data_IF_041199910967
#
_entry.id   IF_041199910967
#
_cell.length_a   1.000
_cell.length_b   1.000
_cell.length_c   1.000
_cell.angle_alpha   90.00
_cell.angle_beta   90.00
_cell.angle_gamma   90.00
#
_symmetry.space_group_name_H-M   'P 1'
#
loop_
_entity.id
_entity.type
_entity.pdbx_description
1 polymer ?
#
# COMPACT_ATOMS: atom_id res chain seq x y z
N UNK A 1 -9.95 -22.47 -17.48
CA UNK A 1 -9.11 -22.64 -16.77
C UNK A 1 -8.20 -21.38 -15.73
N UNK A 2 -8.55 -21.74 -14.49
CA UNK A 2 -7.93 -21.10 -13.21
C UNK A 2 -6.82 -20.99 -13.68
N UNK A 3 -6.31 -19.31 -14.26
CA UNK A 3 -4.45 -19.00 -14.36
C UNK A 3 -4.42 -19.18 -12.35
N UNK A 4 -3.21 -19.75 -12.11
CA UNK A 4 -2.87 -20.29 -10.82
C UNK A 4 -2.27 -18.85 -10.21
N UNK A 5 -2.62 -18.69 -9.12
CA UNK A 5 -2.43 -17.28 -7.96
C UNK A 5 -0.71 -17.79 -7.66
N UNK A 6 0.57 -16.61 -8.09
CA UNK A 6 1.41 -16.73 -8.02
C UNK A 6 2.05 -16.33 -6.40
N UNK A 7 1.11 -15.81 -5.91
CA UNK A 7 0.97 -15.05 -4.38
C UNK A 7 0.09 -15.50 -3.58
N UNK A 8 0.51 -16.11 -2.56
CA UNK A 8 -0.74 -16.41 -1.53
C UNK A 8 -0.94 -15.51 -0.65
N UNK A 9 -0.31 -14.98 0.07
CA UNK A 9 -0.33 -13.98 0.98
C UNK A 9 0.41 -12.75 0.57
N UNK A 10 -0.21 -11.87 0.45
CA UNK A 10 0.77 -10.36 0.05
C UNK A 10 -0.37 -9.21 0.42
N UNK A 11 1.00 -8.28 0.90
CA UNK A 11 0.95 -6.83 1.55
C UNK A 11 0.68 -5.61 0.18
N UNK A 12 -0.80 -5.25 -0.11
CA UNK A 12 -0.82 -4.02 -0.82
C UNK A 12 -0.75 -2.94 0.20
N UNK A 13 0.10 -1.86 -0.59
CA UNK A 13 0.45 -0.54 -0.44
C UNK A 13 -0.40 0.54 -1.08
N UNK A 14 -1.37 1.53 -0.65
CA UNK A 14 -1.75 2.03 -1.60
C UNK A 14 -1.35 3.62 -1.03
N UNK A 15 -1.34 4.15 -2.16
CA UNK A 15 -1.09 6.44 -1.41
C UNK A 15 -2.37 6.73 -0.80
N UNK A 16 -2.44 7.53 -0.31
CA UNK A 16 -3.56 7.83 0.38
C UNK A 16 -4.11 9.20 -0.73
N UNK A 17 -3.24 9.46 -1.81
CA UNK A 17 -3.90 10.50 -2.94
C UNK A 17 -4.44 9.71 -3.45
N UNK A 18 -4.12 8.61 -3.95
CA UNK A 18 -5.30 7.25 -4.81
C UNK A 18 -6.02 7.35 -4.69
N UNK A 19 -6.77 7.57 -3.37
CA UNK A 19 -7.89 8.02 -3.30
C UNK A 19 -9.05 9.02 -3.91
N UNK A 20 -8.05 9.83 -4.06
CA UNK A 20 -8.56 11.37 -4.18
C UNK A 20 -9.42 11.79 -5.69
N UNK A 21 -9.13 10.89 -6.84
CA UNK A 21 -8.98 10.66 -7.91
C UNK A 21 -8.92 12.44 -8.56
N UNK A 22 -9.90 12.79 -9.35
CA UNK A 22 -9.65 14.59 -9.59
C UNK A 22 -9.84 15.26 -8.79
N UNK A 23 -10.56 15.09 -7.94
CA UNK A 23 -10.69 16.24 -6.54
C UNK A 23 -9.82 16.29 -5.86
N UNK A 24 -9.27 17.71 -5.47
CA UNK A 24 -7.99 18.63 -4.84
C UNK A 24 -7.97 17.98 -3.15
N UNK A 25 -8.82 17.06 -2.75
CA UNK A 25 -8.31 16.46 -1.25
C UNK A 25 -9.83 15.80 -0.89
N UNK A 26 -9.48 14.67 0.15
CA UNK A 26 -10.32 13.96 0.06
C UNK A 26 -10.54 12.69 -0.19
N UNK A 27 -11.79 11.90 -0.25
CA UNK A 27 -12.08 10.41 -0.69
C UNK A 27 -12.93 10.69 -1.97
N UNK A 28 -13.06 10.11 -3.10
CA UNK A 28 -13.19 10.36 -4.02
C UNK A 28 -14.17 9.06 -4.14
N UNK A 29 -15.44 9.45 -4.17
CA UNK A 29 -16.54 8.04 -4.46
C UNK A 29 -16.45 7.10 -5.45
N UNK A 30 -16.11 7.93 -7.01
CA UNK A 30 -15.78 6.74 -7.77
C UNK A 30 -14.38 6.43 -7.77
N UNK A 31 -13.56 6.92 -7.21
CA UNK A 31 -12.07 6.05 -7.49
C UNK A 31 -12.14 5.38 -5.94
N UNK A 32 -12.47 5.38 -5.25
CA UNK A 32 -12.50 4.25 -3.91
C UNK A 32 -13.62 2.88 -4.47
N UNK A 33 -14.62 3.64 -5.42
CA UNK A 33 -14.99 2.01 -5.84
C UNK A 33 -14.49 1.29 -7.05
N UNK A 34 -13.81 2.12 -7.71
CA UNK A 34 -12.97 1.51 -8.22
C UNK A 34 -11.97 0.27 -7.80
N UNK A 35 -11.40 0.85 -6.98
CA UNK A 35 -10.45 0.37 -6.14
C UNK A 35 -10.39 -0.75 -5.49
N UNK A 36 -11.64 -0.37 -4.59
CA UNK A 36 -12.96 -1.93 -3.97
C UNK A 36 -12.70 -3.07 -5.26
N UNK A 37 -13.60 -2.87 -5.89
CA UNK A 37 -13.54 -3.62 -7.32
C UNK A 37 -12.49 -4.15 -7.11
N UNK A 38 -11.28 -3.42 -7.56
CA UNK A 38 -9.95 -4.58 -8.14
C UNK A 38 -9.68 -5.44 -6.74
N UNK A 39 -9.93 -5.09 -5.53
CA UNK A 39 -9.19 -5.66 -4.63
C UNK A 39 -10.36 -7.15 -3.96
N UNK A 40 -11.29 -6.49 -4.82
CA UNK A 40 -12.42 -7.91 -4.21
C UNK A 40 -12.27 -8.55 -5.03
N UNK A 41 -11.84 -8.32 -6.65
CA UNK A 41 -11.30 -9.74 -7.89
C UNK A 41 -10.46 -10.54 -6.79
N UNK A 42 -9.37 -9.43 -6.39
CA UNK A 42 -8.18 -10.86 -5.76
C UNK A 42 -8.69 -11.16 -4.59
N UNK A 43 -9.68 -10.68 -4.05
CA UNK A 43 -9.76 -11.29 -2.96
C UNK A 43 -10.68 -12.41 -3.31
N UNK A 44 -11.66 -12.67 -4.24
CA UNK A 44 -11.81 -13.65 -4.49
C UNK A 44 -11.45 -14.64 -5.23
N UNK A 45 -10.07 -14.46 -5.54
CA UNK A 45 -9.35 -15.65 -6.41
C UNK A 45 -8.50 -16.26 -5.07
N UNK A 46 -8.63 -16.06 -3.49
CA UNK A 46 -8.14 -17.27 -2.50
C UNK A 46 -6.79 -16.67 -2.07
N UNK A 47 -6.69 -14.99 -2.14
CA UNK A 47 -5.46 -14.52 -1.88
C UNK A 47 -5.68 -13.82 -0.37
N UNK A 48 -4.75 -14.09 0.29
CA UNK A 48 -4.81 -14.11 1.59
C UNK A 48 -4.35 -12.34 1.63
N UNK A 49 -5.24 -11.06 1.74
CA UNK A 49 -5.04 -9.53 1.17
C UNK A 49 -4.37 -8.97 2.66
N UNK A 50 -3.40 -8.64 2.47
CA UNK A 50 -3.53 -7.16 3.45
C UNK A 50 -3.17 -5.83 3.12
N UNK A 51 -3.96 -4.47 3.45
CA UNK A 51 -3.56 -3.39 2.85
C UNK A 51 -2.94 -2.17 3.55
N UNK A 52 -1.82 -1.54 3.16
CA UNK A 52 -1.55 -0.32 3.80
C UNK A 52 -1.97 0.58 2.83
N UNK A 53 -2.64 1.45 3.57
CA UNK A 53 -3.18 3.37 3.27
C UNK A 53 -2.61 4.06 3.71
N UNK A 54 -2.02 5.40 2.79
CA UNK A 54 -1.31 6.65 3.19
C UNK A 54 -2.74 7.22 3.69
N UNK A 55 -1.93 8.19 4.14
CA UNK A 55 -3.37 9.67 4.43
C UNK A 55 -2.97 10.68 3.92
N UNK A 56 -2.50 10.91 2.96
CA UNK A 56 -1.72 12.16 2.27
C UNK A 56 -3.10 13.25 1.55
N UNK A 57 -4.44 12.56 1.14
CA UNK A 57 -5.39 13.15 0.77
C UNK A 57 -6.00 13.95 1.76
N UNK A 58 -6.07 13.33 3.06
CA UNK A 58 -6.46 14.25 3.58
C UNK A 58 -5.73 15.12 4.10
N UNK A 59 -4.60 14.69 4.97
CA UNK A 59 -3.42 15.41 5.87
C UNK A 59 -3.23 16.72 4.41
N UNK A 60 -3.00 16.70 3.44
CA UNK A 60 -2.50 18.14 2.63
C UNK A 60 -3.79 18.56 2.53
N UNK A 61 -5.03 18.09 2.56
CA UNK A 61 -6.16 19.48 3.17
C UNK A 61 -6.11 20.20 4.30
N UNK A 62 -5.29 19.50 5.29
CA UNK A 62 -4.79 20.47 6.84
C UNK A 62 -2.99 20.84 6.62
N UNK A 63 -2.76 20.60 5.90
CA UNK A 63 -1.03 21.23 5.70
C UNK A 63 -0.53 22.81 5.45
N UNK A 64 -1.89 23.24 5.01
CA UNK A 64 -1.40 25.31 5.01
C UNK A 64 -1.80 25.29 6.49
N UNK A 65 -2.63 24.95 6.75
CA UNK A 65 -2.83 24.85 8.87
C UNK A 65 -2.14 24.19 9.40
N UNK A 66 -0.79 23.58 9.22
CA UNK A 66 0.12 22.92 9.41
C UNK A 66 1.35 23.50 9.51
N UNK A 67 1.28 24.79 8.77
CA UNK A 67 2.69 25.36 9.11
C UNK A 67 3.21 26.31 10.17
N UNK A 68 4.26 25.53 10.58
CA UNK A 68 5.03 25.76 11.57
C UNK A 68 4.98 24.57 12.73
N UNK A 69 3.92 23.85 12.42
CA UNK A 69 3.61 22.83 13.39
C UNK A 69 4.58 21.88 14.12
N UNK A 70 5.03 21.25 14.81
CA UNK A 70 6.21 20.22 15.13
C UNK A 70 6.12 18.96 13.98
N UNK A 71 7.24 18.14 14.08
CA UNK A 71 7.19 17.36 13.07
C UNK A 71 6.53 16.37 13.57
N UNK A 72 6.87 15.62 14.83
CA UNK A 72 5.83 14.37 15.23
C UNK A 72 3.85 14.77 15.71
N UNK A 73 3.70 15.98 16.15
CA UNK A 73 2.53 16.76 15.61
C UNK A 73 1.72 16.31 14.65
N UNK A 74 2.47 16.89 13.08
CA UNK A 74 2.12 16.57 12.18
C UNK A 74 2.00 14.73 11.44
N UNK A 75 3.20 14.04 11.81
CA UNK A 75 3.36 12.98 11.79
C UNK A 75 1.92 11.84 12.32
N UNK A 76 1.16 12.65 13.00
CA UNK A 76 0.44 11.86 14.67
C UNK A 76 -0.74 12.27 13.72
N UNK A 77 -1.34 13.53 12.88
CA UNK A 77 -2.18 13.91 12.29
C UNK A 77 -2.49 12.92 11.06
N UNK A 78 -1.18 12.89 10.50
CA UNK A 78 -0.86 12.04 9.21
C UNK A 78 -1.81 10.69 9.67
N UNK A 79 -1.38 10.00 10.34
CA UNK A 79 -1.24 8.84 11.02
C UNK A 79 -3.21 8.70 11.26
N UNK A 80 -3.82 9.48 11.93
CA UNK A 80 -5.25 9.52 11.84
C UNK A 80 -6.02 9.89 10.72
N UNK A 81 -5.46 10.33 9.40
CA UNK A 81 -5.49 9.74 8.40
C UNK A 81 -5.64 9.18 7.54
N UNK A 82 -4.93 7.97 7.99
CA UNK A 82 -4.55 6.64 7.40
C UNK A 82 -5.82 5.65 8.37
N UNK A 83 -6.32 6.50 8.98
CA UNK A 83 -7.49 5.56 10.48
C UNK A 83 -8.69 5.58 9.47
N UNK A 84 -8.87 7.37 9.36
CA UNK A 84 -10.02 7.50 8.19
C UNK A 84 -10.46 6.94 7.12
N UNK A 85 -9.20 6.81 6.60
CA UNK A 85 -9.27 6.20 4.77
C UNK A 85 -9.83 4.71 5.24
N UNK A 86 -8.94 4.27 6.10
CA UNK A 86 -9.38 2.52 6.28
C UNK A 86 -10.39 2.18 6.32
N UNK A 87 -11.12 3.08 7.36
CA UNK A 87 -12.67 2.95 7.40
C UNK A 87 -12.92 3.30 6.30
N UNK A 88 -13.09 4.46 5.38
CA UNK A 88 -13.77 4.24 4.09
C UNK A 88 -13.10 3.20 3.25
N UNK A 89 -12.24 2.86 2.87
CA UNK A 89 -11.90 1.28 2.24
C UNK A 89 -12.98 0.34 3.24
N UNK A 90 -12.85 -0.04 4.53
CA UNK A 90 -13.38 -1.05 4.74
C UNK A 90 -15.10 -0.97 4.50
N UNK A 91 -15.84 0.45 4.46
CA UNK A 91 -16.89 0.37 4.25
C UNK A 91 -17.25 0.14 2.60
N UNK A 92 -16.83 1.03 1.89
CA UNK A 92 -16.68 0.70 0.08
C UNK A 92 -16.63 -1.25 0.23
N UNK A 93 -15.93 -1.60 0.82
CA UNK A 93 -15.46 -3.61 0.38
C UNK A 93 -16.93 -4.28 1.25
N UNK A 94 -17.71 -3.77 1.94
CA UNK A 94 -19.10 -4.11 2.15
C UNK A 94 -19.89 -4.09 0.51
N UNK A 95 -19.58 -3.65 -0.04
CA UNK A 95 -20.66 -3.06 -1.04
C UNK A 95 -20.24 -4.45 -2.13
N UNK A 96 -19.24 -5.21 -2.41
CA UNK A 96 -18.43 -5.92 -2.87
C UNK A 96 -18.33 -7.41 -2.18
N UNK A 97 -19.14 -7.07 -1.06
CA UNK A 97 -19.21 -8.99 -0.39
C UNK A 97 -17.72 -9.08 0.45
N UNK A 98 -16.69 -7.86 0.74
CA UNK A 98 -15.66 -8.65 1.04
C UNK A 98 -15.78 -8.13 2.19
N UNK A 99 -15.08 -9.48 3.38
CA UNK A 99 -15.47 -8.66 4.48
C UNK A 99 -13.73 -8.08 5.44
N UNK A 100 -13.93 -6.83 5.65
CA UNK A 100 -12.66 -6.20 6.05
C UNK A 100 -12.43 -6.39 7.37
N UNK A 101 -11.20 -5.86 7.46
CA UNK A 101 -11.15 -5.72 9.24
C UNK A 101 -10.15 -4.36 9.16
N UNK A 102 -9.95 -3.34 9.81
CA UNK A 102 -9.41 -2.67 10.23
C UNK A 102 -8.45 -2.82 11.53
N UNK A 103 -7.24 -2.62 11.72
CA UNK A 103 -6.75 -2.70 12.78
C UNK A 103 -5.35 -1.30 12.73
N UNK A 104 -5.33 -0.54 13.65
CA UNK A 104 -4.52 0.60 13.73
C UNK A 104 -3.04 0.14 14.57
N UNK A 105 -2.16 0.77 14.62
CA UNK A 105 -1.00 1.18 15.35
C UNK A 105 -1.08 1.76 15.95
N UNK A 106 -1.89 2.82 16.22
CA UNK A 106 -2.42 3.81 17.20
C UNK A 106 -3.46 3.15 18.12
N UNK A 107 -3.82 3.39 19.59
CA UNK A 107 -5.07 2.77 19.96
C UNK A 107 -5.77 3.56 19.64
N UNK A 108 -6.79 3.48 19.15
CA UNK A 108 -8.56 4.42 19.28
C UNK A 108 -9.63 4.04 19.57
N UNK A 109 -10.23 3.50 21.09
CA UNK A 109 -10.73 2.62 21.24
C UNK A 109 -12.26 3.11 20.98
N UNK A 110 -12.96 2.27 20.70
CA UNK A 110 -14.40 2.39 20.19
C UNK A 110 -14.35 2.18 18.70
N UNK A 111 -13.07 2.56 17.61
CA UNK A 111 -13.15 3.39 16.58
C UNK A 111 -12.53 1.61 15.58
N UNK A 112 -11.62 1.31 15.71
CA UNK A 112 -10.44 0.08 15.27
C UNK A 112 -9.77 -0.39 16.38
N UNK A 113 -9.75 -1.40 16.11
CA UNK A 113 -8.58 -2.84 16.54
C UNK A 113 -7.51 -1.85 16.59
N UNK A 114 -6.62 -2.78 17.97
CA UNK A 114 -5.35 -3.00 17.89
C UNK A 114 -4.81 -3.34 17.10
N UNK A 115 -3.55 -2.85 16.72
CA UNK A 115 -2.81 -4.12 15.74
C UNK A 115 -2.37 -5.11 16.50
N UNK A 116 -2.92 -6.59 16.43
CA UNK A 116 -2.06 -7.97 17.27
C UNK A 116 -1.51 -8.61 16.18
N UNK A 117 -0.39 -9.15 16.11
CA UNK A 117 -0.23 -10.10 15.15
C UNK A 117 -1.01 -11.46 14.99
N UNK A 118 -1.14 -12.16 15.99
CA UNK A 118 -1.82 -13.40 16.18
C UNK A 118 -3.28 -13.22 14.65
N UNK A 119 -3.97 -11.73 15.78
CA UNK A 119 -5.45 -11.96 15.27
C UNK A 119 -5.27 -11.37 13.60
N UNK A 120 -4.38 -10.53 13.50
CA UNK A 120 -4.43 -10.24 11.81
C UNK A 120 -3.67 -11.24 10.77
N UNK A 121 -3.32 -12.71 11.34
CA UNK A 121 -2.69 -13.37 10.49
C UNK A 121 -3.95 -14.50 10.71
N UNK A 122 -4.87 -14.51 11.63
CA UNK A 122 -6.61 -15.19 11.79
C UNK A 122 -7.54 -15.02 10.68
N UNK A 123 -7.15 -13.61 10.80
CA UNK A 123 -8.15 -12.75 9.34
C UNK A 123 -7.44 -12.90 8.34
N UNK A 124 -6.57 -12.93 7.81
CA UNK A 124 -5.75 -13.57 6.89
C UNK A 124 -6.38 -14.79 6.36
N UNK A 125 -5.99 -15.68 7.39
CA UNK A 125 -6.22 -17.37 6.84
C UNK A 125 -7.82 -17.41 6.47
N UNK A 126 -8.49 -16.62 7.40
CA UNK A 126 -9.91 -16.53 7.28
C UNK A 126 -10.38 -16.15 6.24
N UNK A 127 -9.80 -15.59 5.47
CA UNK A 127 -9.94 -14.95 3.80
C UNK A 127 -10.58 -13.21 4.14
N UNK A 128 -10.23 -12.98 5.15
CA UNK A 128 -10.85 -11.48 5.40
C UNK A 128 -9.69 -10.46 5.12
N UNK A 129 -10.13 -9.51 4.51
CA UNK A 129 -9.09 -8.23 4.04
C UNK A 129 -8.78 -7.94 5.33
N UNK A 130 -7.38 -7.53 5.38
CA UNK A 130 -6.63 -6.94 6.70
C UNK A 130 -6.33 -5.45 6.17
N UNK A 131 -6.93 -4.39 7.28
CA UNK A 131 -6.13 -3.30 6.60
C UNK A 131 -5.69 -2.33 7.63
N UNK A 132 -4.21 -1.91 7.47
CA UNK A 132 -3.44 -1.68 8.71
C UNK A 132 -3.51 0.09 8.56
N UNK A 133 -3.80 0.98 9.62
CA UNK A 133 -3.71 1.71 9.76
C UNK A 133 -2.67 2.18 10.96
N UNK A 134 -2.52 3.69 10.77
CA UNK A 134 -1.92 4.11 12.03
C UNK A 134 -0.14 3.83 11.76
N UNK A 135 -0.28 3.77 10.71
CA UNK A 135 1.38 3.57 9.95
C UNK A 135 2.08 2.73 11.19
N UNK A 136 3.61 2.79 11.31
CA UNK A 136 3.99 2.38 12.32
C UNK A 136 4.11 2.42 13.75
N UNK A 137 2.87 3.21 13.96
CA UNK A 137 2.76 4.16 15.52
C UNK A 137 3.68 4.93 15.35
N UNK A 138 4.68 5.27 14.96
CA UNK A 138 5.77 6.30 15.21
C UNK A 138 5.89 7.14 14.48
N UNK A 139 6.09 8.96 14.91
CA UNK A 139 6.44 9.53 13.62
C UNK A 139 7.94 9.22 13.19
N UNK A 140 8.41 10.47 12.34
CA UNK A 140 9.04 10.54 11.12
C UNK A 140 9.48 9.14 10.59
N UNK A 141 8.38 8.03 10.21
CA UNK A 141 8.28 6.98 9.66
C UNK A 141 7.11 7.75 8.54
N UNK A 142 7.77 6.67 7.47
CA UNK A 142 6.38 6.86 6.17
C UNK A 142 5.31 5.76 6.30
N UNK A 143 4.55 5.66 5.16
CA UNK A 143 3.21 4.66 5.19
C UNK A 143 3.92 3.66 4.42
N UNK A 144 5.39 3.68 3.52
CA UNK A 144 5.97 2.55 2.73
C UNK A 144 6.99 1.97 4.24
N UNK A 145 7.42 2.62 5.18
CA UNK A 145 8.11 2.00 6.38
C UNK A 145 6.81 0.58 6.60
N UNK A 146 5.69 1.32 6.70
CA UNK A 146 4.41 0.43 7.52
C UNK A 146 4.47 -0.63 6.83
N UNK A 147 4.29 -0.31 5.39
CA UNK A 147 4.40 -1.68 4.30
C UNK A 147 5.10 -2.53 4.87
N UNK A 148 6.25 -2.44 4.40
CA UNK A 148 7.74 -3.14 4.94
C UNK A 148 7.53 -4.04 6.03
N UNK A 149 7.40 -3.10 7.26
CA UNK A 149 7.20 -3.79 8.47
C UNK A 149 5.88 -4.85 8.38
N UNK A 150 4.72 -4.27 8.61
CA UNK A 150 3.80 -5.19 8.33
C UNK A 150 3.63 -6.33 7.21
N UNK A 151 4.54 -5.98 6.20
CA UNK A 151 4.48 -7.26 5.18
C UNK A 151 5.41 -8.61 5.91
N UNK A 152 6.77 -7.79 6.18
CA UNK A 152 7.56 -9.07 7.16
C UNK A 152 7.20 -9.78 8.21
N UNK A 153 6.18 -8.65 8.95
CA UNK A 153 5.22 -9.57 10.13
C UNK A 153 4.45 -10.49 9.70
N UNK A 154 3.64 -10.35 8.67
CA UNK A 154 3.04 -11.23 8.67
C UNK A 154 3.04 -12.14 7.86
N UNK A 155 4.33 -12.21 7.29
CA UNK A 155 4.63 -13.49 6.30
C UNK A 155 4.14 -12.75 4.70
N UNK A 156 4.08 -11.84 4.46
CA UNK A 156 3.85 -11.74 2.90
C UNK A 156 4.84 -12.09 1.87
N UNK A 157 4.00 -12.64 1.13
CA UNK A 157 5.49 -13.16 0.02
C UNK A 157 5.63 -12.37 -1.04
N UNK A 158 4.95 -10.70 -1.11
CA UNK A 158 5.29 -9.40 -1.74
C UNK A 158 4.67 -8.52 -0.87
N UNK A 159 5.20 -6.93 -1.17
CA UNK A 159 5.02 -5.93 -1.11
C UNK A 159 4.45 -5.19 -2.52
N UNK A 160 3.66 -5.19 -2.75
CA UNK A 160 2.69 -4.56 -3.95
C UNK A 160 2.50 -2.61 -3.48
N UNK A 161 3.64 -2.24 -4.32
CA UNK A 161 3.39 -0.86 -4.13
C UNK A 161 2.57 -0.28 -5.50
N UNK A 162 1.27 0.41 -5.42
CA UNK A 162 0.47 0.97 -5.87
C UNK A 162 1.18 2.34 -6.74
N UNK A 163 1.65 2.59 -7.70
CA UNK A 163 1.76 4.50 -7.70
C UNK A 163 1.18 4.78 -9.01
N UNK A 164 1.06 6.04 -9.49
CA UNK A 164 0.66 6.59 -10.48
C UNK A 164 1.44 6.02 -12.08
N UNK A 165 2.88 5.74 -11.63
CA UNK A 165 3.31 5.39 -12.56
C UNK A 165 3.60 4.12 -12.83
N UNK A 166 4.13 3.52 -14.02
CA UNK A 166 3.60 1.77 -13.75
C UNK A 166 5.19 0.94 -13.63
N UNK A 167 5.58 1.53 -13.17
CA UNK A 167 7.26 0.61 -12.62
C UNK A 167 8.08 1.78 -12.39
N UNK A 168 9.59 0.87 -11.87
CA UNK A 168 10.74 2.14 -11.58
C UNK A 168 11.10 2.36 -12.86
N UNK A 169 12.03 3.50 -13.28
CA UNK A 169 12.46 3.89 -13.99
C UNK A 169 14.19 4.36 -14.01
N UNK A 170 15.29 5.21 -15.24
CA UNK A 170 16.08 5.21 -14.99
C UNK A 170 16.20 6.42 -14.82
N UNK A 171 15.22 7.74 -14.76
CA UNK A 171 14.82 8.55 -14.60
C UNK A 171 13.19 8.98 -14.67
N UNK A 172 12.88 9.82 -14.18
CA UNK A 172 11.56 10.47 -13.94
C UNK A 172 11.01 10.57 -15.40
N UNK A 173 9.92 9.40 -15.92
CA UNK A 173 9.41 9.61 -17.06
C UNK A 173 8.88 10.59 -17.46
N UNK A 174 8.13 12.07 -17.01
CA UNK A 174 7.20 12.74 -17.16
C UNK A 174 8.09 13.85 -17.61
N UNK A 175 9.89 13.98 -17.30
CA UNK A 175 10.73 15.04 -17.45
C UNK A 175 11.63 14.52 -18.16
N UNK A 176 12.10 13.48 -18.51
CA UNK A 176 12.90 12.58 -19.41
C UNK A 176 12.67 12.05 -19.81
N UNK A 177 12.34 12.06 -21.88
CA UNK A 177 11.67 10.83 -22.93
C UNK A 177 12.72 9.92 -23.20
N UNK A 178 13.74 9.91 -22.64
CA UNK A 178 14.58 8.87 -22.47
C UNK A 178 14.86 7.88 -21.39
N UNK A 179 14.01 7.87 -20.63
CA UNK A 179 13.65 7.32 -19.26
C UNK A 179 12.81 5.32 -19.77
N UNK A 180 13.66 5.01 -19.42
CA UNK A 180 13.67 3.17 -19.44
C UNK A 180 13.14 2.57 -18.52
N UNK A 181 12.35 1.88 -18.53
CA UNK A 181 11.26 0.85 -17.15
C UNK A 181 12.35 -0.30 -16.87
N UNK A 182 12.18 -0.63 -16.38
CA UNK A 182 13.09 -2.11 -15.48
C UNK A 182 11.98 -2.75 -15.31
N UNK A 183 12.03 -4.02 -15.93
CA UNK A 183 11.30 -5.39 -15.62
C UNK A 183 11.44 -5.94 -14.49
N UNK A 184 12.64 -5.84 -14.26
CA UNK A 184 13.26 -6.27 -12.91
C UNK A 184 14.44 -5.53 -12.70
N UNK A 185 14.86 -5.82 -11.24
CA UNK A 185 15.86 -5.31 -10.67
C UNK A 185 16.79 -5.82 -9.01
N UNK A 186 17.50 -5.68 -8.87
CA UNK A 186 18.14 -6.24 -7.84
C UNK A 186 17.86 -5.56 -6.94
N UNK A 187 18.32 -4.94 -5.30
CA UNK A 187 17.81 -4.29 -4.46
C UNK A 187 19.20 -3.72 -4.44
N UNK A 188 19.83 -4.73 -4.52
CA UNK A 188 21.47 -3.85 -4.72
C UNK A 188 21.62 -2.78 -5.56
N UNK A 189 21.21 -3.28 -6.95
CA UNK A 189 21.13 -2.10 -8.08
C UNK A 189 20.45 -1.11 -8.38
N UNK A 190 19.42 -0.80 -7.22
CA UNK A 190 18.39 0.02 -7.38
C UNK A 190 19.16 1.07 -6.00
N UNK A 191 19.56 0.72 -5.02
CA UNK A 191 20.91 1.03 -4.12
C UNK A 191 21.83 2.28 -5.29
N UNK A 192 22.83 1.38 -5.75
CA UNK A 192 24.20 1.35 -6.75
C UNK A 192 23.42 2.83 -7.53
N UNK A 193 22.54 2.75 -8.48
CA UNK A 193 21.48 3.51 -8.85
C UNK A 193 20.80 4.31 -8.80
N UNK A 194 20.99 4.38 -6.92
CA UNK A 194 20.19 5.90 -6.65
C UNK A 194 18.72 6.02 -6.79
N UNK A 195 18.04 4.51 -7.55
CA UNK A 195 16.39 4.83 -7.71
C UNK A 195 15.85 5.07 -6.98
N UNK A 196 14.58 5.69 -7.04
CA UNK A 196 13.33 5.72 -5.89
C UNK A 196 11.99 4.83 -5.82
N UNK A 197 12.61 4.21 -5.23
CA UNK A 197 11.27 3.33 -4.72
C UNK A 197 10.71 3.34 -3.94
N UNK A 198 11.30 3.35 -2.74
CA UNK A 198 10.73 3.50 -1.56
C UNK A 198 11.53 4.49 -0.17
N UNK A 199 11.19 4.86 0.58
CA UNK A 199 12.38 5.37 1.17
C UNK A 199 13.21 4.54 1.70
N UNK A 200 14.69 5.17 1.95
CA UNK A 200 15.66 4.29 2.79
C UNK A 200 15.45 3.35 3.58
N UNK A 201 14.99 3.91 4.75
CA UNK A 201 14.12 2.41 5.98
C UNK A 201 13.22 1.95 5.28
N UNK A 202 12.24 2.05 4.77
CA UNK A 202 11.65 0.80 4.53
C UNK A 202 12.75 0.01 3.42
N UNK A 203 13.12 0.62 2.37
CA UNK A 203 13.81 -0.50 1.51
C UNK A 203 14.46 -1.06 2.03
N UNK A 204 15.57 -0.58 2.97
CA UNK A 204 16.44 -1.42 3.67
C UNK A 204 15.74 -2.81 4.12
N UNK A 205 14.37 -2.59 5.02
CA UNK A 205 13.90 -3.30 5.60
C UNK A 205 13.78 -4.40 4.85
N UNK A 206 12.92 -4.19 3.42
CA UNK A 206 12.47 -5.43 2.74
C UNK A 206 13.98 -6.30 1.84
N UNK A 207 14.70 -5.25 1.79
CA UNK A 207 16.06 -6.18 1.73
C UNK A 207 16.64 -7.22 2.34
N UNK A 208 16.71 -6.36 4.05
CA UNK A 208 16.97 -7.63 4.99
C UNK A 208 16.40 -8.50 5.04
N UNK A 209 15.05 -8.46 5.25
CA UNK A 209 14.13 -9.28 5.20
C UNK A 209 13.66 -10.27 3.85
N UNK A 210 14.53 -10.29 2.89
CA UNK A 210 14.26 -10.79 1.54
C UNK A 210 12.62 -10.46 1.05
N UNK A 211 12.56 -9.62 1.01
CA UNK A 211 10.61 -9.01 0.77
C UNK A 211 10.33 -8.64 -0.15
N UNK A 212 10.63 -9.38 -1.28
CA UNK A 212 10.41 -9.19 -3.17
C UNK A 212 9.33 -7.61 -2.40
N UNK A 213 9.22 -6.65 -4.00
CA UNK A 213 8.94 -5.36 -4.19
C UNK A 213 8.03 -5.38 -5.56
N UNK A 214 7.05 -5.39 -6.21
CA UNK A 214 6.40 -4.69 -7.13
C UNK A 214 6.17 -3.60 -6.73
N UNK A 215 6.45 -2.68 -7.99
CA UNK A 215 5.86 -1.52 -8.31
C UNK A 215 5.17 -1.65 -9.60
N UNK A 216 4.15 -0.89 -9.42
CA UNK A 216 2.85 -1.54 -10.33
C UNK A 216 1.63 0.07 -10.81
N UNK A 217 0.91 0.65 -11.91
CA UNK A 217 -0.03 1.89 -11.62
C UNK A 217 -1.15 0.98 -11.15
N UNK A 218 -1.57 1.89 -10.19
CA UNK A 218 -3.07 1.39 -9.76
C UNK A 218 -3.94 2.05 -10.73
N UNK A 219 -3.55 2.69 -11.45
CA UNK A 219 -4.83 3.10 -12.70
C UNK A 219 -4.85 2.66 -14.28
N UNK A 220 -3.83 1.41 -13.71
CA UNK A 220 -4.00 0.54 -15.28
C UNK A 220 -5.20 -0.60 -14.58
N UNK A 221 -6.12 -0.37 -15.43
CA UNK A 221 -7.28 -1.79 -14.90
C UNK A 221 -6.92 -2.88 -15.40
N UNK A 222 -6.84 -3.98 -14.10
CA UNK A 222 -6.37 -5.35 -13.75
C UNK A 222 -4.83 -5.44 -13.66
N UNK A 223 -4.23 -4.03 -13.17
CA UNK A 223 -2.53 -4.36 -13.11
C UNK A 223 -2.48 -5.17 -12.06
N UNK A 224 -3.13 -5.07 -10.89
CA UNK A 224 -3.27 -5.66 -9.43
C UNK A 224 -3.54 -7.17 -9.79
N UNK A 225 -4.45 -8.07 -10.37
CA UNK A 225 -4.48 -9.04 -10.88
C UNK A 225 -3.55 -9.75 -11.50
N UNK A 226 -2.51 -8.99 -13.04
CA UNK A 226 -1.60 -9.40 -13.80
C UNK A 226 -0.70 -10.08 -12.44
N UNK A 227 -0.30 -8.82 -11.44
CA UNK A 227 0.81 -8.86 -10.66
C UNK A 227 0.28 -10.16 -9.56
N UNK A 228 -0.84 -10.11 -9.51
CA UNK A 228 -0.80 -11.28 -8.51
C UNK A 228 -0.95 -12.96 -9.10
N UNK A 229 -1.33 -12.59 -10.40
CA UNK A 229 -1.00 -13.86 -11.08
C UNK A 229 0.99 -14.41 -11.86
N UNK A 230 1.71 -13.52 -11.63
CA UNK A 230 2.48 -13.46 -12.03
C UNK A 230 3.27 -12.62 -13.31
N UNK A 231 2.42 -12.25 -13.74
CA UNK A 231 2.45 -11.64 -15.20
C UNK A 231 3.34 -10.79 -15.08
N UNK A 232 4.13 -10.24 -16.18
CA UNK A 232 5.03 -8.66 -16.52
C UNK A 232 3.97 -7.84 -16.66
N UNK A 233 3.81 -7.34 -15.25
CA UNK A 233 3.21 -6.06 -14.71
C UNK A 233 4.45 -5.44 -13.62
N UNK A 234 4.51 -4.19 -13.86
CA UNK A 234 5.13 -3.04 -13.21
C UNK A 234 6.97 -3.99 -12.88
N UNK A 235 7.61 -3.25 -11.89
CA UNK A 235 8.82 -3.49 -11.73
C UNK A 235 9.00 -4.84 -10.58
N UNK A 236 9.65 -5.58 -10.63
CA UNK A 236 10.18 -6.88 -9.45
C UNK A 236 10.87 -6.25 -9.02
N UNK A 237 11.35 -5.81 -7.57
CA UNK A 237 12.66 -5.93 -7.26
C UNK A 237 12.59 -6.90 -5.97
N UNK A 238 14.13 -7.30 -6.65
CA UNK A 238 13.78 -9.01 -5.67
C UNK A 238 15.38 -8.62 -4.56
N UNK A 239 15.89 -9.85 -4.03
CA UNK A 239 17.42 -10.31 -3.90
C UNK A 239 18.22 -10.67 -5.14
#
# INVERSE_FOLDING_TARGET
>A
MSSEIAYKRVLLKLSGEALMGDDAFGINRQTISRMTQEVAEIAKMGVELAIVIGGGNIFRGVAPGAQGMDRATADYMGMLATVMNALALQDALKSHDVVARVQSAISIDQVVEPYIRPKALRYLEEHKVVIFAGGTGNPFFTTDTAAALRGAEIGAEIVLKATKVDGIYSADPNKDPKATRYSNITFDEAIAKRLEVMDATAFALCRDQKLPINVFSINKPGALERVIRGEDEGTLVHV
#
